data_IF_962624256105
#
_entry.id   IF_962624256105
#
_cell.length_a   1.000
_cell.length_b   1.000
_cell.length_c   1.000
_cell.angle_alpha   90.00
_cell.angle_beta   90.00
_cell.angle_gamma   90.00
#
_symmetry.space_group_name_H-M   'P 1'
#
loop_
_entity.id
_entity.type
_entity.pdbx_description
1 polymer ?
#
# COMPACT_ATOMS: atom_id res chain seq x y z
N UNK A 1 5.37 3.08 -27.69
CA UNK A 1 5.59 3.74 -26.49
C UNK A 1 5.13 5.26 -26.47
N UNK A 2 5.62 5.77 -25.57
CA UNK A 2 5.16 6.68 -25.12
C UNK A 2 6.36 8.10 -25.72
N UNK A 3 5.14 9.48 -25.90
CA UNK A 3 6.00 10.43 -27.28
C UNK A 3 6.22 11.35 -26.01
N UNK A 4 5.58 11.70 -25.04
CA UNK A 4 6.13 12.66 -24.21
C UNK A 4 6.26 12.32 -22.43
N UNK A 5 7.15 13.44 -21.98
CA UNK A 5 7.07 12.70 -20.52
C UNK A 5 5.82 12.40 -19.83
N UNK A 6 5.71 11.37 -18.75
CA UNK A 6 4.99 11.37 -18.09
C UNK A 6 5.04 11.87 -16.79
N UNK A 7 4.20 12.27 -15.67
CA UNK A 7 4.04 12.65 -14.37
C UNK A 7 4.80 11.65 -13.64
N UNK A 8 5.77 12.52 -12.65
CA UNK A 8 7.07 11.37 -11.98
C UNK A 8 7.35 10.47 -12.25
N UNK A 9 8.12 10.72 -14.07
CA UNK A 9 8.56 9.54 -14.75
C UNK A 9 8.19 8.01 -14.16
N UNK A 10 6.72 8.06 -14.26
CA UNK A 10 6.08 6.96 -14.62
C UNK A 10 6.15 6.16 -15.36
N UNK A 11 6.30 4.68 -15.48
CA UNK A 11 6.39 3.79 -16.57
C UNK A 11 5.61 2.42 -16.18
N UNK A 12 4.54 2.42 -17.11
CA UNK A 12 3.70 1.11 -16.78
C UNK A 12 4.91 -0.13 -17.27
N UNK A 13 4.78 -1.08 -16.30
CA UNK A 13 5.82 -2.12 -16.66
C UNK A 13 4.90 -3.61 -17.05
N UNK A 14 3.91 -3.54 -16.65
CA UNK A 14 3.00 -4.69 -16.52
C UNK A 14 1.51 -4.16 -16.45
N UNK A 15 0.56 -4.21 -17.01
CA UNK A 15 -1.12 -4.38 -17.26
C UNK A 15 -2.06 -5.69 -17.11
N UNK A 16 -2.75 -5.83 -15.67
CA UNK A 16 -3.65 -6.50 -15.01
C UNK A 16 -2.97 -7.20 -13.99
N UNK A 17 -3.59 -7.90 -13.41
CA UNK A 17 -3.01 -8.59 -12.19
C UNK A 17 -3.94 -10.16 -12.17
N UNK A 18 -4.29 -10.36 -12.69
CA UNK A 18 -5.15 -11.71 -12.40
C UNK A 18 -4.82 -12.25 -11.55
N UNK A 19 -5.46 -11.78 -10.43
CA UNK A 19 -5.63 -11.98 -9.20
C UNK A 19 -7.70 -12.05 -8.39
N UNK A 20 -7.83 -11.53 -9.89
CA UNK A 20 -9.71 -12.31 -9.93
C UNK A 20 -10.53 -11.68 -8.50
N UNK A 21 -10.43 -10.97 -8.28
CA UNK A 21 -10.64 -10.12 -6.59
C UNK A 21 -12.04 -9.33 -7.12
N UNK A 22 -13.20 -10.03 -6.65
CA UNK A 22 -14.74 -9.40 -6.69
C UNK A 22 -14.47 -8.04 -6.83
N UNK A 23 -13.70 -7.29 -6.31
CA UNK A 23 -14.28 -5.51 -6.21
C UNK A 23 -13.38 -5.13 -7.00
N UNK A 24 -12.51 -5.88 -7.96
CA UNK A 24 -11.48 -4.78 -9.10
C UNK A 24 -12.04 -5.09 -10.21
N UNK A 25 -11.85 -3.93 -11.14
CA UNK A 25 -12.60 -4.41 -12.73
C UNK A 25 -11.80 -5.23 -13.20
N UNK A 26 -12.88 -5.87 -14.11
CA UNK A 26 -12.68 -7.35 -14.95
C UNK A 26 -11.45 -7.37 -15.90
N UNK A 27 -11.03 -6.17 -16.99
CA UNK A 27 -9.99 -5.71 -17.29
C UNK A 27 -8.75 -6.15 -16.64
N UNK A 28 -8.79 -6.17 -15.23
CA UNK A 28 -7.38 -6.52 -14.53
C UNK A 28 -7.21 -7.72 -14.37
N UNK A 29 -8.16 -8.78 -15.16
CA UNK A 29 -8.20 -10.25 -14.66
C UNK A 29 -6.93 -10.81 -15.93
N UNK A 30 -6.85 -10.10 -16.74
CA UNK A 30 -5.94 -10.16 -18.22
C UNK A 30 -4.16 -9.71 -17.94
N UNK A 31 -3.22 -10.35 -16.83
CA UNK A 31 -2.05 -9.94 -16.91
C UNK A 31 -1.26 -10.55 -17.98
N UNK A 32 -0.89 -9.10 -18.04
CA UNK A 32 0.34 -8.82 -19.34
C UNK A 32 1.88 -7.89 -19.22
N UNK A 33 3.17 -8.04 -19.08
CA UNK A 33 3.97 -7.53 -19.03
C UNK A 33 4.80 -6.79 -20.46
N UNK A 34 5.46 -5.83 -20.29
CA UNK A 34 6.27 -5.55 -21.60
C UNK A 34 7.41 -5.69 -21.58
N UNK A 35 8.12 -5.82 -22.66
CA UNK A 35 9.67 -6.19 -23.11
C UNK A 35 9.93 -4.87 -22.26
N UNK A 36 11.26 -5.35 -21.61
CA UNK A 36 12.51 -4.61 -21.09
C UNK A 36 13.01 -3.45 -22.13
N UNK A 37 13.10 -3.64 -23.35
CA UNK A 37 13.43 -2.77 -24.44
C UNK A 37 12.57 -1.49 -24.31
N UNK A 38 11.13 -2.02 -24.22
CA UNK A 38 10.40 -0.77 -24.66
C UNK A 38 10.41 -0.20 -23.56
N UNK A 39 10.08 -0.48 -22.28
CA UNK A 39 10.21 -0.03 -21.03
C UNK A 39 11.02 0.96 -21.12
N UNK A 40 12.46 0.34 -20.69
CA UNK A 40 13.75 1.41 -21.34
C UNK A 40 13.83 2.20 -22.05
N UNK A 41 13.01 2.18 -23.19
CA UNK A 41 13.04 3.85 -23.58
C UNK A 41 12.08 4.52 -23.73
N UNK A 42 10.60 4.27 -22.87
CA UNK A 42 10.06 5.02 -22.47
C UNK A 42 11.00 5.83 -21.18
N UNK A 43 12.00 4.86 -20.49
CA UNK A 43 12.48 5.81 -19.26
C UNK A 43 13.46 6.86 -19.57
N UNK A 44 14.01 6.43 -20.80
CA UNK A 44 14.98 7.74 -21.70
C UNK A 44 14.44 8.83 -21.83
N UNK A 45 13.04 8.62 -22.51
CA UNK A 45 12.01 9.84 -22.68
C UNK A 45 11.74 10.96 -21.76
N UNK A 46 11.61 9.79 -20.65
CA UNK A 46 11.24 10.91 -19.07
C UNK A 46 12.62 11.48 -18.99
N UNK A 47 13.67 10.66 -18.72
CA UNK A 47 15.01 11.31 -18.07
C UNK A 47 15.40 12.59 -19.16
N UNK A 48 15.48 12.28 -20.52
CA UNK A 48 15.84 13.10 -21.50
C UNK A 48 14.84 14.77 -21.16
N UNK A 49 13.63 14.34 -20.87
CA UNK A 49 12.64 15.51 -20.47
C UNK A 49 12.45 16.10 -19.11
N UNK A 50 14.29 15.70 -18.26
CA UNK A 50 14.39 15.93 -16.70
C UNK A 50 13.37 15.61 -15.44
N UNK A 51 13.07 14.32 -15.89
CA UNK A 51 12.60 13.26 -14.88
C UNK A 51 13.76 12.92 -13.60
N UNK A 52 14.15 13.03 -12.31
CA UNK A 52 14.61 12.55 -11.53
C UNK A 52 15.02 11.33 -11.56
N UNK A 53 14.52 9.70 -12.00
CA UNK A 53 14.34 9.25 -11.58
C UNK A 53 13.05 8.05 -12.58
N UNK A 54 12.39 6.50 -12.75
CA UNK A 54 12.44 6.09 -13.06
C UNK A 54 11.20 5.40 -12.14
N UNK A 55 10.09 5.70 -12.16
CA UNK A 55 8.77 5.23 -11.41
C UNK A 55 8.06 3.79 -12.15
N UNK A 56 8.44 2.47 -11.83
CA UNK A 56 7.75 1.37 -12.29
C UNK A 56 6.60 1.30 -11.64
N UNK A 57 6.12 0.89 -12.83
CA UNK A 57 4.35 0.71 -12.58
C UNK A 57 3.60 -0.43 -12.94
N UNK A 58 2.64 -1.05 -12.04
CA UNK A 58 2.31 -2.24 -12.52
C UNK A 58 1.17 -2.80 -10.95
N UNK A 59 -0.01 -3.24 -10.79
CA UNK A 59 -1.23 -3.53 -10.24
C UNK A 59 0.18 -4.56 -9.07
N UNK A 60 1.34 -4.82 -9.95
CA UNK A 60 2.23 -6.02 -9.03
C UNK A 60 3.65 -6.04 -9.30
N UNK A 61 4.02 -5.01 -8.92
CA UNK A 61 5.41 -4.95 -9.42
C UNK A 61 6.92 -6.11 -9.33
N UNK A 62 6.40 -6.73 -8.22
CA UNK A 62 7.13 -8.08 -7.76
C UNK A 62 7.02 -9.02 -8.96
N UNK A 63 5.53 -9.03 -9.71
CA UNK A 63 5.24 -10.17 -10.69
C UNK A 63 5.34 -9.67 -12.03
N UNK A 64 6.66 -8.94 -12.18
CA UNK A 64 6.83 -8.69 -13.44
C UNK A 64 7.98 -9.92 -14.14
N UNK A 65 7.17 -10.21 -15.51
CA UNK A 65 7.56 -11.68 -16.34
C UNK A 65 6.94 -12.96 -15.95
N UNK A 66 6.44 -12.86 -14.39
CA UNK A 66 6.15 -14.34 -14.04
C UNK A 66 4.69 -14.79 -14.42
N UNK A 67 4.80 -16.24 -14.74
CA UNK A 67 3.58 -16.97 -15.10
C UNK A 67 3.01 -17.11 -13.96
N UNK A 68 1.79 -16.49 -13.68
CA UNK A 68 1.37 -17.14 -12.63
C UNK A 68 0.96 -16.28 -11.94
N UNK A 69 0.95 -16.39 -10.27
CA UNK A 69 0.34 -15.68 -8.90
C UNK A 69 1.70 -15.39 -8.41
N UNK A 70 2.86 -16.20 -8.48
CA UNK A 70 3.95 -16.35 -7.79
C UNK A 70 5.57 -15.59 -8.55
N UNK A 71 6.62 -14.46 -7.85
CA UNK A 71 7.18 -13.60 -8.55
C UNK A 71 8.20 -14.71 -9.44
N UNK A 72 8.78 -14.20 -10.70
CA UNK A 72 9.74 -14.31 -11.15
C UNK A 72 11.41 -13.47 -10.85
N UNK A 73 11.74 -14.30 -9.82
CA UNK A 73 12.96 -13.43 -9.21
C UNK A 73 13.93 -12.78 -10.40
N UNK A 74 13.93 -13.25 -11.26
CA UNK A 74 15.06 -13.38 -12.34
C UNK A 74 14.67 -12.27 -13.62
N UNK A 75 13.81 -12.43 -13.13
CA UNK A 75 12.75 -11.05 -14.84
C UNK A 75 12.85 -9.84 -14.12
N UNK A 76 12.38 -10.46 -12.38
CA UNK A 76 12.20 -8.53 -11.84
C UNK A 76 13.95 -8.10 -11.45
N UNK A 77 14.49 -8.66 -11.40
CA UNK A 77 16.01 -8.15 -11.07
C UNK A 77 16.79 -7.91 -12.25
N UNK A 78 16.68 -8.45 -13.12
CA UNK A 78 16.84 -8.54 -14.82
C UNK A 78 16.46 -6.89 -14.85
N UNK A 79 15.20 -6.20 -14.89
CA UNK A 79 14.29 -5.28 -15.17
C UNK A 79 15.31 -4.19 -14.48
N UNK A 80 15.18 -4.62 -13.11
CA UNK A 80 15.65 -2.98 -12.47
C UNK A 80 16.89 -3.00 -12.66
N UNK A 81 18.11 -4.10 -12.41
CA UNK A 81 19.37 -3.85 -12.92
C UNK A 81 19.60 -3.16 -14.31
N UNK A 82 18.67 -2.96 -15.37
CA UNK A 82 18.52 -2.71 -16.61
C UNK A 82 18.16 -1.04 -16.63
N UNK A 83 17.13 -0.99 -15.73
CA UNK A 83 16.37 0.81 -15.61
C UNK A 83 17.71 1.01 -14.49
N UNK A 84 18.30 0.75 -13.54
CA UNK A 84 19.77 1.10 -12.66
C UNK A 84 20.65 1.56 -13.90
N UNK A 85 20.77 1.01 -14.81
CA UNK A 85 21.67 1.42 -15.85
C UNK A 85 22.04 2.86 -16.43
N UNK A 86 20.28 3.46 -16.65
CA UNK A 86 20.27 4.78 -17.00
C UNK A 86 19.89 5.57 -15.55
N UNK A 87 19.71 5.45 -14.39
CA UNK A 87 18.98 6.46 -13.39
C UNK A 87 19.84 5.53 -12.45
N UNK A 88 20.32 6.74 -11.25
CA UNK A 88 20.45 6.03 -10.07
C UNK A 88 19.01 6.10 -9.19
N UNK A 89 17.87 6.41 -9.22
CA UNK A 89 16.93 6.58 -8.70
C UNK A 89 15.37 5.91 -9.54
N UNK A 90 15.66 4.71 -8.93
CA UNK A 90 14.20 3.65 -9.47
C UNK A 90 12.95 3.59 -8.57
N UNK A 91 11.84 3.54 -8.61
CA UNK A 91 11.14 3.08 -7.55
C UNK A 91 9.99 2.38 -8.09
N UNK A 92 8.74 2.02 -7.06
CA UNK A 92 7.73 1.33 -8.24
C UNK A 92 6.66 1.65 -7.32
N UNK A 93 5.48 1.48 -7.74
CA UNK A 93 4.44 1.76 -7.22
C UNK A 93 3.74 1.02 -6.71
N UNK A 94 3.84 0.04 -6.90
CA UNK A 94 2.44 -1.37 -5.89
C UNK A 94 3.45 -2.51 -5.70
N UNK A 95 3.14 -3.46 -5.21
CA UNK A 95 3.47 -4.52 -4.83
C UNK A 95 2.00 -5.24 -3.90
N UNK A 96 2.00 -6.52 -3.95
CA UNK A 96 1.06 -7.44 -3.09
C UNK A 96 1.66 -8.34 -1.50
N UNK A 97 1.51 -8.71 -0.84
CA UNK A 97 1.76 -8.97 0.62
C UNK A 97 2.26 -10.64 0.43
N UNK A 98 1.00 -11.18 -0.15
CA UNK A 98 1.34 -12.45 -1.21
C UNK A 98 2.37 -13.10 -2.29
N UNK A 99 2.77 -11.68 -2.70
CA UNK A 99 4.26 -11.66 -3.80
C UNK A 99 5.36 -11.70 -2.78
N UNK A 100 5.52 -10.33 -1.95
CA UNK A 100 6.67 -10.65 -0.89
C UNK A 100 6.77 -12.05 0.17
N UNK A 101 5.82 -12.08 0.08
CA UNK A 101 5.77 -13.51 1.16
C UNK A 101 5.78 -14.95 0.20
N UNK A 102 5.40 -15.12 -1.11
CA UNK A 102 5.98 -15.66 -1.98
C UNK A 102 7.37 -16.19 -2.34
N UNK A 103 7.88 -14.58 -2.19
CA UNK A 103 9.63 -14.84 -2.42
C UNK A 103 10.29 -13.64 -1.92
N UNK A 104 10.62 -13.87 -0.42
CA UNK A 104 11.15 -13.28 0.51
C UNK A 104 12.89 -12.84 -0.29
N UNK A 105 13.68 -13.60 -0.42
CA UNK A 105 14.59 -13.10 -0.87
C UNK A 105 14.52 -12.45 -2.08
N UNK A 106 13.38 -12.42 -2.69
CA UNK A 106 13.59 -11.03 -4.12
C UNK A 106 13.51 -9.75 -3.41
N UNK A 107 13.03 -9.55 -1.93
CA UNK A 107 12.77 -7.95 -1.59
C UNK A 107 14.22 -7.66 -0.90
N UNK A 108 15.12 -8.64 -0.37
CA UNK A 108 16.41 -8.51 0.01
C UNK A 108 17.23 -7.91 -1.30
N UNK A 109 17.08 -8.98 -2.25
CA UNK A 109 17.51 -8.51 -3.81
C UNK A 109 17.92 -6.73 -3.91
N UNK A 110 16.24 -6.35 -4.15
CA UNK A 110 15.83 -5.53 -4.27
C UNK A 110 16.33 -4.56 -3.20
N UNK A 111 16.05 -4.68 -2.39
CA UNK A 111 17.00 -3.49 -1.13
C UNK A 111 17.95 -3.52 -1.59
N UNK A 112 18.98 -4.35 -1.76
CA UNK A 112 20.78 -4.32 -1.99
C UNK A 112 20.83 -3.60 -3.10
N UNK A 113 19.55 -3.73 -4.71
CA UNK A 113 19.89 -2.85 -5.41
C UNK A 113 20.26 -1.70 -5.80
N UNK A 114 18.55 -1.24 -5.13
CA UNK A 114 18.10 0.40 -5.40
C UNK A 114 19.07 0.95 -4.05
N UNK A 115 19.52 0.36 -3.05
CA UNK A 115 20.39 1.13 -1.72
C UNK A 115 21.87 0.96 -2.36
N UNK A 116 22.40 0.45 -3.32
CA UNK A 116 23.87 0.36 -4.03
C UNK A 116 23.93 1.54 -4.58
N UNK A 117 22.59 2.22 -5.29
CA UNK A 117 22.99 3.63 -6.55
C UNK A 117 22.16 4.78 -5.64
N UNK A 118 21.04 4.51 -4.57
CA UNK A 118 20.31 5.65 -4.23
C UNK A 118 21.05 6.47 -2.65
N UNK A 119 20.35 7.00 -2.25
CA UNK A 119 21.02 7.77 -0.60
C UNK A 119 20.17 6.64 0.49
N UNK A 120 20.93 5.92 0.83
CA UNK A 120 20.94 4.38 1.51
C UNK A 120 19.71 4.83 2.88
N UNK A 121 19.38 6.46 2.92
CA UNK A 121 18.75 7.04 4.03
C UNK A 121 17.23 7.31 3.67
N UNK A 122 16.66 7.32 2.58
CA UNK A 122 15.40 6.79 2.08
C UNK A 122 14.72 5.80 2.43
N UNK A 123 13.68 5.01 2.89
CA UNK A 123 12.71 4.27 2.79
C UNK A 123 12.35 3.78 1.68
N UNK A 124 12.11 2.36 1.32
CA UNK A 124 11.48 2.40 0.01
C UNK A 124 9.85 1.96 0.32
N UNK A 125 9.08 3.09 -0.26
CA UNK A 125 7.96 2.95 -0.18
C UNK A 125 7.14 2.14 -1.47
N UNK A 126 5.91 1.66 -1.26
CA UNK A 126 4.95 1.02 -2.29
C UNK A 126 3.55 0.68 -1.64
N UNK A 127 3.02 1.56 -2.63
CA UNK A 127 1.03 0.93 -2.29
C UNK A 127 0.92 -0.68 -2.00
N UNK A 128 0.58 -0.77 -1.37
CA UNK A 128 -0.31 -2.05 -1.15
C UNK A 128 -1.64 -2.34 -0.42
N UNK A 129 -2.49 -3.75 -0.78
CA UNK A 129 -3.89 -3.58 -0.53
C UNK A 129 -3.89 -4.89 0.92
N UNK A 130 -4.18 -4.16 1.59
CA UNK A 130 -4.55 -5.37 2.78
C UNK A 130 -5.54 -5.98 2.68
N UNK A 131 -6.94 -4.83 2.35
CA UNK A 131 -8.16 -4.80 2.15
C UNK A 131 -8.91 -5.41 3.27
N UNK A 132 -8.76 -6.44 3.84
CA UNK A 132 -9.75 -7.08 5.38
C UNK A 132 -8.86 -7.67 5.75
N UNK A 133 -8.83 -7.63 7.27
CA UNK A 133 -8.47 -9.05 8.43
C UNK A 133 -9.08 -10.09 8.52
N UNK A 134 -10.68 -10.19 7.88
CA UNK A 134 -11.46 -11.20 8.01
C UNK A 134 -11.10 -12.96 6.90
N UNK A 135 -10.85 -13.77 7.34
CA UNK A 135 -10.44 -14.80 6.49
C UNK A 135 -11.62 -15.28 5.78
N UNK A 136 -13.45 -14.85 6.48
CA UNK A 136 -14.31 -15.37 5.36
C UNK A 136 -14.96 -14.41 4.38
N UNK A 137 -14.28 -12.87 4.74
CA UNK A 137 -14.53 -11.98 3.55
C UNK A 137 -13.53 -12.28 2.55
N UNK A 138 -11.58 -12.69 2.87
CA UNK A 138 -11.48 -12.64 1.93
C UNK A 138 -11.54 -14.05 1.42
N UNK A 139 -12.00 -14.93 1.85
CA UNK A 139 -12.61 -16.32 0.81
C UNK A 139 -13.68 -15.83 0.20
N UNK A 140 -14.48 -15.01 0.52
CA UNK A 140 -15.54 -14.87 -0.29
C UNK A 140 -15.25 -14.11 -1.47
N UNK A 141 -14.49 -12.41 -1.53
CA UNK A 141 -14.11 -11.55 -2.25
C UNK A 141 -12.57 -11.58 -3.21
N UNK A 142 -11.61 -12.23 -2.33
CA UNK A 142 -10.06 -11.82 -3.25
C UNK A 142 -9.53 -13.49 -2.36
N UNK A 143 -10.13 -14.43 -2.86
CA UNK A 143 -9.26 -15.91 -3.11
C UNK A 143 -7.75 -15.91 -3.64
N UNK A 144 -7.87 -15.25 -5.27
CA UNK A 144 -6.69 -14.78 -6.00
C UNK A 144 -5.83 -13.77 -5.34
N UNK A 145 -6.19 -12.96 -4.47
CA UNK A 145 -5.09 -12.39 -3.89
C UNK A 145 -4.11 -12.87 -3.16
N UNK A 146 -4.83 -13.85 -2.45
CA UNK A 146 -4.07 -14.57 -0.68
C UNK A 146 -3.03 -15.27 -1.37
N UNK A 147 -3.60 -16.05 -3.15
CA UNK A 147 -2.89 -17.59 -3.45
C UNK A 147 -1.08 -16.73 -3.76
N UNK A 148 -0.17 -17.75 -3.67
CA UNK A 148 -0.39 -18.94 -3.14
C UNK A 148 -0.95 -19.69 -2.19
N UNK A 149 -1.31 -18.70 -0.62
CA UNK A 149 -1.54 -18.83 0.67
C UNK A 149 -2.68 -19.13 0.60
N UNK A 150 -3.89 -19.70 1.84
CA UNK A 150 -4.93 -19.88 2.21
C UNK A 150 -5.49 -18.41 2.59
N UNK A 151 -6.86 -18.18 2.13
CA UNK A 151 -7.51 -17.45 3.04
C UNK A 151 -7.64 -17.01 4.96
N UNK A 152 -7.57 -18.07 5.42
CA UNK A 152 -7.15 -18.22 6.78
C UNK A 152 -5.80 -18.15 7.44
N UNK A 153 -4.74 -17.91 6.35
CA UNK A 153 -3.41 -17.70 6.29
C UNK A 153 -3.14 -16.17 6.40
N UNK A 154 -4.31 -15.43 5.80
CA UNK A 154 -3.78 -14.02 5.23
C UNK A 154 -3.93 -12.78 6.27
N UNK A 155 -4.10 -13.13 7.43
CA UNK A 155 -3.93 -11.82 8.63
C UNK A 155 -2.23 -12.25 9.02
N UNK A 156 -1.62 -13.28 9.21
CA UNK A 156 -0.51 -14.03 9.25
C UNK A 156 0.55 -13.42 7.99
N UNK A 157 0.06 -13.60 7.13
CA UNK A 157 0.68 -13.08 5.99
C UNK A 157 0.81 -11.65 5.46
N UNK A 158 -0.03 -10.89 6.12
CA UNK A 158 0.27 -9.41 6.35
C UNK A 158 1.18 -9.07 7.18
N UNK A 159 1.00 -9.82 8.47
CA UNK A 159 1.61 -9.68 9.72
C UNK A 159 3.66 -9.82 9.08
N UNK A 160 3.38 -11.00 8.57
CA UNK A 160 5.18 -11.53 8.24
C UNK A 160 5.56 -10.60 7.12
N UNK A 161 4.81 -10.40 6.14
CA UNK A 161 5.20 -9.23 5.10
C UNK A 161 5.85 -7.77 5.33
N UNK A 162 4.50 -7.28 6.69
CA UNK A 162 5.19 -6.38 7.28
C UNK A 162 6.62 -5.94 8.03
N UNK A 163 6.72 -7.33 8.95
CA UNK A 163 8.16 -7.44 9.22
C UNK A 163 9.18 -7.76 8.51
N UNK A 164 9.34 -8.30 7.28
CA UNK A 164 10.30 -8.53 6.28
C UNK A 164 10.12 -7.28 5.51
N UNK A 165 9.09 -6.57 5.10
CA UNK A 165 9.51 -5.34 4.68
C UNK A 165 10.43 -4.04 5.69
N UNK A 166 10.10 -3.75 6.72
CA UNK A 166 10.56 -3.25 7.61
C UNK A 166 11.91 -3.34 8.17
N UNK A 167 12.28 -4.47 7.96
CA UNK A 167 13.47 -5.36 8.43
C UNK A 167 14.57 -4.83 7.33
N UNK A 168 14.03 -4.93 6.31
CA UNK A 168 14.80 -4.33 4.96
C UNK A 168 14.03 -2.79 4.18
N UNK A 169 14.23 -1.77 5.20
CA UNK A 169 13.74 -0.60 5.34
C UNK A 169 12.82 -0.13 4.14
N UNK A 170 11.62 -1.37 4.14
CA UNK A 170 10.78 -1.05 2.93
C UNK A 170 9.78 -0.16 4.29
N UNK A 171 8.50 0.36 3.36
CA UNK A 171 7.62 1.72 4.06
C UNK A 171 6.14 1.06 3.20
N UNK A 172 5.30 0.04 3.39
CA UNK A 172 4.26 0.03 2.90
C UNK A 172 3.00 0.76 3.11
N UNK A 173 2.85 1.32 1.79
CA UNK A 173 1.26 2.04 2.16
C UNK A 173 0.15 1.27 1.85
N UNK A 174 -0.56 0.49 3.13
CA UNK A 174 -1.76 0.01 3.10
C UNK A 174 -2.90 0.51 2.88
N UNK A 175 -3.20 -0.08 2.06
CA UNK A 175 -5.06 0.13 2.19
C UNK A 175 -5.91 -0.92 2.57
N UNK A 176 -6.96 -0.75 3.59
CA UNK A 176 -8.27 -1.44 3.88
C UNK A 176 -9.37 -1.10 2.72
N UNK A 177 -10.79 -1.72 2.92
CA UNK A 177 -11.83 -1.26 2.10
C UNK A 177 -12.90 -1.67 3.48
N UNK A 178 -13.54 -0.71 3.88
CA UNK A 178 -14.82 -0.66 5.08
C UNK A 178 -16.00 -0.53 3.69
N UNK A 179 -16.84 -1.78 4.30
CA UNK A 179 -18.16 -1.86 3.63
C UNK A 179 -17.94 -2.77 2.74
N UNK A 180 -17.17 -3.74 2.34
CA UNK A 180 -17.52 -4.91 1.89
C UNK A 180 -19.18 -6.09 1.71
N UNK A 181 -19.30 -5.77 0.54
CA UNK A 181 -20.44 -7.13 0.46
C UNK A 181 -20.38 -8.26 1.81
N UNK A 182 -21.67 -7.72 2.38
CA UNK A 182 -21.67 -8.64 3.77
C UNK A 182 -20.80 -8.77 5.24
N UNK A 183 -19.77 -7.37 4.65
CA UNK A 183 -19.52 -7.35 5.92
C UNK A 183 -19.95 -7.21 7.17
N UNK A 184 -19.82 -8.10 8.14
CA UNK A 184 -20.69 -8.47 9.80
C UNK A 184 -19.51 -7.13 10.60
N UNK A 185 -19.74 -6.61 11.80
CA UNK A 185 -19.40 -6.38 12.99
C UNK A 185 -17.69 -7.04 13.59
N UNK A 186 -17.94 -8.21 13.87
CA UNK A 186 -16.99 -9.01 13.82
C UNK A 186 -15.96 -9.50 12.70
N UNK A 187 -16.17 -9.11 11.30
CA UNK A 187 -15.44 -9.08 10.56
C UNK A 187 -14.62 -7.90 10.66
N UNK A 188 -14.80 -6.49 10.95
CA UNK A 188 -14.77 -4.84 11.03
C UNK A 188 -13.71 -5.97 12.09
N UNK A 189 -14.22 -5.87 13.38
CA UNK A 189 -12.79 -6.19 14.09
C UNK A 189 -11.84 -7.30 14.11
N UNK A 190 -11.86 -8.26 13.44
CA UNK A 190 -10.98 -9.29 12.87
C UNK A 190 -9.84 -8.23 12.12
N UNK A 191 -10.31 -6.74 11.91
CA UNK A 191 -9.77 -5.97 11.01
C UNK A 191 -8.90 -5.01 11.49
N UNK A 192 -9.46 -4.67 13.10
CA UNK A 192 -8.92 -3.82 13.74
C UNK A 192 -7.56 -4.59 14.69
N UNK A 193 -7.86 -5.84 15.06
CA UNK A 193 -6.50 -6.88 15.38
C UNK A 193 -6.08 -6.77 14.83
N UNK A 194 -5.91 -7.42 13.67
CA UNK A 194 -4.86 -7.16 12.29
C UNK A 194 -3.88 -5.76 12.34
N UNK A 195 -4.86 -4.84 12.83
CA UNK A 195 -4.03 -3.31 12.37
C UNK A 195 -3.26 -2.97 13.45
N UNK A 196 -3.76 -3.46 14.65
CA UNK A 196 -3.20 -3.76 16.64
C UNK A 196 -1.85 -4.50 15.92
N UNK A 197 -2.09 -5.39 15.52
CA UNK A 197 -0.82 -6.36 15.65
C UNK A 197 0.20 -5.56 15.04
N UNK A 198 -0.33 -4.99 13.81
CA UNK A 198 0.81 -3.97 13.06
C UNK A 198 1.40 -3.03 12.94
N UNK A 199 1.05 -2.47 14.34
CA UNK A 199 1.45 -1.43 15.28
C UNK A 199 3.14 -1.62 14.99
N UNK A 200 3.55 -2.73 15.06
CA UNK A 200 5.20 -2.61 15.92
C UNK A 200 5.96 -2.10 14.48
N UNK A 201 5.12 -2.18 13.30
CA UNK A 201 6.26 -2.15 11.98
C UNK A 201 5.54 -1.07 11.69
N UNK A 202 6.49 -0.05 10.62
CA UNK A 202 6.78 1.01 10.13
C UNK A 202 5.76 0.48 9.29
N UNK A 203 4.43 1.18 9.11
CA UNK A 203 3.63 1.43 7.93
C UNK A 203 2.53 2.58 7.60
N UNK A 204 2.25 2.78 6.62
CA UNK A 204 1.10 3.62 6.59
C UNK A 204 -0.35 2.82 6.25
N UNK A 205 -1.32 2.91 7.21
CA UNK A 205 -2.48 2.66 6.63
C UNK A 205 -4.15 2.97 6.72
N UNK A 206 -4.37 3.14 5.36
CA UNK A 206 -5.64 3.77 5.21
C UNK A 206 -7.23 3.31 4.65
N UNK A 207 -8.29 3.18 5.47
CA UNK A 207 -8.89 2.98 5.29
C UNK A 207 -9.97 3.31 4.21
N UNK A 208 -10.41 2.66 2.95
CA UNK A 208 -11.04 3.48 2.22
C UNK A 208 -12.57 2.50 2.18
N UNK A 209 -13.58 3.38 1.56
CA UNK A 209 -14.40 3.08 1.52
C UNK A 209 -14.67 2.05 0.29
N UNK A 210 -15.75 1.20 0.25
CA UNK A 210 -16.27 0.17 -0.93
C UNK A 210 -16.86 1.27 -1.60
N UNK A 211 -16.13 0.50 -3.40
CA UNK A 211 -17.31 1.59 -4.64
C UNK A 211 -17.30 0.12 -5.04
N UNK A 212 -18.84 0.52 -5.61
CA UNK A 212 -19.89 -1.01 -6.35
C UNK A 212 -18.73 -1.02 -7.62
N UNK A 213 -18.29 -1.19 -8.00
CA UNK A 213 -17.27 -1.72 -8.85
C UNK A 213 -17.00 -3.56 -9.34
N UNK A 214 -16.69 -4.13 -10.75
CA UNK A 214 -16.09 -4.97 -10.68
C UNK A 214 -17.45 -6.03 -11.09
N UNK A 215 -17.33 -7.23 -9.68
CA UNK A 215 -17.86 -8.49 -9.94
C UNK A 215 -19.73 -7.68 -8.81
N UNK A 216 -18.98 -6.85 -8.38
CA UNK A 216 -19.43 -6.45 -7.13
C UNK A 216 -20.56 -5.10 -7.41
N UNK A 217 -20.61 -4.58 -8.43
CA UNK A 217 -22.04 -3.40 -8.99
C UNK A 217 -22.80 -3.80 -8.33
N UNK A 218 -23.17 -3.64 -7.49
CA UNK A 218 -24.21 -3.35 -6.24
C UNK A 218 -25.40 -1.89 -6.61
N UNK A 219 -24.21 -0.95 -7.21
CA UNK A 219 -24.66 0.95 -7.62
C UNK A 219 -25.13 1.80 -6.21
N UNK A 220 -24.98 0.45 -5.28
CA UNK A 220 -24.56 1.58 -4.23
C UNK A 220 -23.44 1.63 -3.20
N UNK A 221 -23.12 3.07 -3.05
CA UNK A 221 -21.99 2.85 -2.33
C UNK A 221 -22.09 3.49 -1.09
N UNK A 222 -20.82 2.81 -0.09
CA UNK A 222 -20.48 2.78 1.14
C UNK A 222 -20.06 4.58 1.36
N UNK A 223 -20.83 4.84 2.55
CA UNK A 223 -21.36 5.91 2.77
C UNK A 223 -20.28 5.93 4.68
N UNK A 224 -19.95 7.31 5.55
CA UNK A 224 -20.41 7.57 6.32
C UNK A 224 -21.52 7.00 7.68
N UNK A 225 -22.77 7.19 6.68
CA UNK A 225 -24.11 6.85 7.25
C UNK A 225 -24.49 5.42 7.02
N UNK A 226 -23.72 4.72 6.46
CA UNK A 226 -23.71 2.57 6.37
C UNK A 226 -22.51 2.67 7.78
N UNK A 227 -21.90 3.37 8.10
CA UNK A 227 -20.43 2.92 9.31
C UNK A 227 -21.32 2.72 10.42
N UNK A 228 -20.85 1.12 10.85
CA UNK A 228 -21.23 0.54 11.93
C UNK A 228 -20.01 1.02 13.21
N UNK A 229 -20.52 1.10 14.49
CA UNK A 229 -19.46 1.23 15.87
C UNK A 229 -18.13 0.96 15.76
N UNK A 230 -17.70 -0.46 15.41
CA UNK A 230 -16.58 -1.11 14.79
C UNK A 230 -16.04 -0.16 13.39
N UNK A 231 -16.33 0.33 12.50
CA UNK A 231 -15.23 1.16 11.39
C UNK A 231 -15.40 2.28 11.78
N UNK A 232 -15.84 2.47 12.87
CA UNK A 232 -15.08 4.06 13.58
C UNK A 232 -14.13 3.44 14.48
N UNK A 233 -14.38 2.19 14.90
CA UNK A 233 -12.94 1.43 15.67
C UNK A 233 -11.71 1.55 14.68
N UNK A 234 -11.76 0.49 13.74
CA UNK A 234 -11.37 0.48 12.73
C UNK A 234 -10.54 1.72 12.53
N UNK A 235 -10.94 2.88 11.74
CA UNK A 235 -10.38 4.15 11.37
C UNK A 235 -9.77 4.81 12.70
N UNK A 236 -10.38 4.75 13.83
CA UNK A 236 -9.42 4.78 15.00
C UNK A 236 -8.13 4.53 15.49
N UNK A 237 -8.09 2.90 15.10
CA UNK A 237 -7.08 2.13 15.09
C UNK A 237 -5.97 2.59 13.97
N UNK A 238 -6.38 2.76 12.38
CA UNK A 238 -5.54 2.68 11.36
C UNK A 238 -5.25 4.46 12.34
N UNK A 239 -6.03 5.61 12.43
CA UNK A 239 -5.03 6.67 12.54
C UNK A 239 -4.36 6.72 13.86
N UNK A 240 -4.38 6.02 14.77
CA UNK A 240 -3.50 5.72 15.86
C UNK A 240 -2.48 5.24 15.48
N UNK A 241 -1.87 4.38 14.42
CA UNK A 241 -1.29 3.55 14.03
C UNK A 241 -0.13 4.19 13.14
N UNK A 242 -0.64 5.35 12.47
CA UNK A 242 0.05 6.70 11.62
C UNK A 242 0.57 7.82 12.44
N UNK A 243 -0.47 7.77 13.11
CA UNK A 243 0.29 8.73 13.83
C UNK A 243 1.31 8.02 15.20
N UNK A 244 1.53 7.01 15.29
CA UNK A 244 2.69 6.26 15.68
C UNK A 244 4.21 6.71 14.65
N UNK A 245 3.97 6.23 13.66
CA UNK A 245 4.81 6.00 12.47
C UNK A 245 5.07 7.75 12.00
N UNK A 246 4.15 8.71 11.54
CA UNK A 246 4.21 9.77 10.90
C UNK A 246 5.32 10.54 11.88
N UNK A 247 5.73 10.21 12.49
CA UNK A 247 7.13 11.09 13.29
C UNK A 247 8.31 10.99 12.64
N UNK A 248 8.67 9.69 12.11
CA UNK A 248 9.67 8.52 11.42
C UNK A 248 9.88 8.88 9.85
N UNK A 249 8.57 8.94 9.57
CA UNK A 249 8.11 9.25 8.27
C UNK A 249 9.05 10.12 7.79
N UNK A 250 8.10 11.67 8.98
CA UNK A 250 8.69 12.88 8.37
C UNK A 250 10.47 13.27 8.53
N UNK A 251 10.70 12.30 9.57
CA UNK A 251 12.22 12.79 10.08
C UNK A 251 13.09 11.77 9.01
N UNK A 252 12.72 11.46 7.63
CA UNK A 252 12.97 10.47 6.99
C UNK A 252 13.43 11.81 5.60
N UNK A 253 12.11 11.71 5.47
CA UNK A 253 12.00 13.24 4.67
C UNK A 253 12.42 14.68 4.81
N UNK A 254 13.04 14.67 6.05
CA UNK A 254 13.42 16.31 6.07
C UNK A 254 14.63 16.08 6.15
N UNK A 255 15.13 15.08 6.11
CA UNK A 255 16.96 15.12 7.14
C UNK A 255 18.17 15.85 6.20
N UNK A 256 17.70 16.06 5.08
CA UNK A 256 18.17 17.19 4.72
C UNK A 256 18.15 19.00 4.60
N UNK A 257 16.99 19.05 6.11
CA UNK A 257 16.86 20.28 5.79
C UNK A 257 16.82 20.42 7.54
N UNK A 258 17.66 20.16 8.43
CA UNK A 258 17.46 20.38 9.78
C UNK A 258 16.70 21.45 10.71
N UNK A 259 16.65 22.45 10.15
CA UNK A 259 15.75 23.58 10.68
C UNK A 259 14.27 23.39 10.32
N UNK A 260 14.11 22.88 9.42
CA UNK A 260 12.58 22.72 8.63
C UNK A 260 11.61 21.73 9.37
N UNK A 261 13.01 20.25 9.54
CA UNK A 261 12.73 19.25 10.51
C UNK A 261 12.38 19.24 12.35
N UNK A 262 13.66 20.70 12.60
CA UNK A 262 12.54 20.63 14.00
C UNK A 262 11.40 21.92 14.21
N UNK A 263 11.86 22.85 13.77
CA UNK A 263 10.85 23.67 13.93
C UNK A 263 9.44 23.59 13.28
N UNK A 264 9.27 23.29 12.33
CA UNK A 264 7.94 23.12 11.39
C UNK A 264 7.16 21.73 11.51
N UNK A 265 8.14 20.81 11.20
CA UNK A 265 7.37 19.08 11.51
C UNK A 265 7.45 18.70 13.19
N UNK A 266 8.12 18.53 13.63
CA UNK A 266 7.87 18.14 15.01
C UNK A 266 6.99 19.16 16.22
N UNK A 267 6.66 20.27 15.69
CA UNK A 267 5.68 21.22 16.30
C UNK A 267 4.36 20.72 15.67
N UNK A 268 4.05 21.46 14.69
CA UNK A 268 3.02 20.67 13.74
C UNK A 268 2.32 19.29 14.15
N UNK A 269 3.48 18.56 14.17
CA UNK A 269 3.05 17.01 14.18
C UNK A 269 2.30 16.91 15.68
N UNK A 270 3.08 17.51 16.46
CA UNK A 270 2.82 17.55 17.82
C UNK A 270 1.44 17.93 18.45
N UNK A 271 1.30 19.03 17.84
CA UNK A 271 -0.07 19.88 17.21
C UNK A 271 -1.10 19.12 17.05
N UNK A 272 -0.91 18.60 15.62
CA UNK A 272 -2.04 17.67 15.36
C UNK A 272 -2.15 16.39 16.36
N UNK A 273 -1.33 15.73 16.58
CA UNK A 273 -1.38 14.72 17.33
C UNK A 273 -2.51 15.19 18.69
N UNK A 274 -2.26 16.36 19.21
CA UNK A 274 -2.70 16.67 20.72
C UNK A 274 -3.91 16.96 20.12
N UNK A 275 -4.65 17.61 19.08
CA UNK A 275 -6.17 17.86 18.48
C UNK A 275 -6.41 16.53 18.08
N UNK A 276 -5.72 15.62 17.71
CA UNK A 276 -6.33 14.31 16.81
C UNK A 276 -6.92 13.65 18.07
N UNK A 277 -6.55 13.61 19.19
CA UNK A 277 -6.59 12.83 20.31
C UNK A 277 -7.97 12.67 20.79
N UNK A 278 -8.80 13.85 21.24
CA UNK A 278 -9.98 13.53 21.25
C UNK A 278 -11.12 12.64 20.50
N UNK A 279 -10.75 12.93 19.21
CA UNK A 279 -11.29 12.44 18.34
C UNK A 279 -11.12 10.99 17.82
N UNK A 280 -9.51 10.07 18.57
CA UNK A 280 -9.51 9.32 18.02
C UNK A 280 -9.86 8.24 19.35
N UNK A 281 -10.22 8.51 20.67
CA UNK A 281 -10.67 8.06 22.15
C UNK A 281 -12.15 7.94 21.47
N UNK A 282 -12.90 8.20 21.12
CA UNK A 282 -14.27 8.44 20.51
C UNK A 282 -14.44 7.90 19.24
N UNK A 283 -13.70 7.48 18.37
CA UNK A 283 -13.73 6.67 17.38
C UNK A 283 -13.19 4.75 17.98
N UNK A 284 -12.33 4.98 18.83
CA UNK A 284 -12.19 3.87 19.77
C UNK A 284 -12.95 3.42 20.64
N UNK A 285 -14.08 3.98 20.27
CA UNK A 285 -15.44 3.37 21.62
C UNK A 285 -16.19 3.53 20.61
N UNK A 286 -16.46 3.18 19.05
CA UNK A 286 -17.10 3.17 17.91
C UNK A 286 -18.28 4.38 18.29
N UNK A 287 -17.67 6.14 18.15
CA UNK A 287 -18.53 7.06 18.18
C UNK A 287 -17.62 7.87 16.78
N UNK A 288 -18.85 7.97 15.66
CA UNK A 288 -18.75 9.18 15.12
C UNK A 288 -17.97 10.36 15.97
N UNK A 289 -16.97 10.63 15.47
CA UNK A 289 -16.42 11.88 16.07
C UNK A 289 -16.85 13.47 15.58
N UNK A 290 -17.38 13.32 14.27
CA UNK A 290 -17.73 14.57 13.60
C UNK A 290 -19.77 14.66 13.53
N UNK A 291 -20.65 13.52 14.75
CA UNK A 291 -21.78 13.47 14.60
C UNK A 291 -22.20 14.81 15.93
N UNK A 292 -22.36 15.83 15.78
CA UNK A 292 -22.66 16.95 16.68
C UNK A 292 -23.22 16.56 17.77
N UNK A 293 -22.43 16.70 18.76
CA UNK A 293 -22.67 16.75 19.79
C UNK A 293 -23.54 18.51 20.02
N UNK A 294 -24.70 18.46 19.89
CA UNK A 294 -25.68 19.61 19.89
C UNK A 294 -26.52 19.01 20.82
N UNK A 295 -26.46 19.05 22.25
CA UNK A 295 -27.83 18.79 22.60
C UNK A 295 -29.00 19.99 22.64
N UNK A 296 -29.46 19.35 21.76
CA UNK A 296 -31.46 19.97 21.24
C UNK A 296 -31.58 20.18 22.99
N UNK A 297 -31.78 21.04 23.82
CA UNK A 297 -32.24 22.02 24.39
C UNK A 297 -33.02 23.11 23.83
#
# INVERSE_FOLDING_TARGET
SIKNPTICGLVEIARGCGRGCKFCIPTLLNYRYRPIKQILDEIKVNLNAGAEGALLHAEDVLRYGAKGVIPDEEKVTKLFRAALKLTNNVWLSHIAFASVMAKPSLIERLTEMLNSKSNKELRISSQVGIETGSPRLVREHMRGKVAPFKPDEWPEVVVEAHKLLCDNNWQPCSTLIMGLPKETSEDVMKTVELVERLDEYNSLIVPLFFVPIGALDTKKFFTVEDMLPEHWMLLGACVKHDMKWVGEMADGYFQSRPIQKILVGKFILNLMKKKLKPYIKQMEQGINPLSKQHPKD
#
